data_IF_725796537663
#
_entry.id   IF_725796537663
#
_cell.length_a   1.000
_cell.length_b   1.000
_cell.length_c   1.000
_cell.angle_alpha   90.00
_cell.angle_beta   90.00
_cell.angle_gamma   90.00
#
_symmetry.space_group_name_H-M   'P 1'
#
loop_
_entity.id
_entity.type
_entity.pdbx_description
1 polymer ?
#
# COMPACT_ATOMS: atom_id res chain seq x y z
N UNK A 1 0.01 -23.69 19.78
CA UNK A 1 1.04 -23.16 20.44
C UNK A 1 0.67 -21.49 20.60
N UNK A 2 0.00 -21.63 21.81
CA UNK A 2 -0.60 -19.99 22.63
C UNK A 2 0.72 -19.02 23.03
N UNK A 3 0.48 -17.77 22.51
CA UNK A 3 1.16 -16.48 23.26
C UNK A 3 0.60 -16.06 24.03
N UNK A 4 0.75 -15.77 25.31
CA UNK A 4 0.16 -15.13 26.37
C UNK A 4 0.37 -13.73 26.35
N UNK A 5 -0.95 -13.14 26.51
CA UNK A 5 -1.08 -11.97 26.73
C UNK A 5 -0.83 -11.11 27.60
N UNK A 6 0.19 -10.21 27.69
CA UNK A 6 0.77 -9.07 28.66
C UNK A 6 -0.21 -7.86 29.27
N UNK A 7 -1.13 -8.49 29.58
CA UNK A 7 -2.02 -7.29 30.59
C UNK A 7 -1.08 -7.66 32.15
N UNK A 8 -0.16 -6.94 32.65
CA UNK A 8 -0.22 -6.57 33.94
C UNK A 8 0.06 -5.05 34.48
N UNK A 9 0.05 -4.31 34.40
CA UNK A 9 -1.20 -3.38 35.31
C UNK A 9 -0.56 -3.82 37.29
N UNK A 10 -0.03 -2.89 37.22
CA UNK A 10 0.28 -2.24 38.76
C UNK A 10 1.06 -2.71 39.87
N UNK A 11 1.34 -2.12 40.51
CA UNK A 11 2.02 -2.37 42.11
C UNK A 11 3.00 -3.43 42.09
N UNK A 12 4.73 -2.50 42.28
CA UNK A 12 5.40 -2.55 43.53
C UNK A 12 5.96 -1.71 44.25
N UNK A 13 5.70 -0.57 45.25
CA UNK A 13 6.40 -0.16 46.73
C UNK A 13 7.76 0.27 46.28
N UNK A 14 7.86 1.70 46.34
CA UNK A 14 8.39 2.54 47.41
C UNK A 14 9.52 1.88 48.15
N UNK A 15 10.96 2.11 47.70
CA UNK A 15 11.60 2.42 48.48
C UNK A 15 12.92 3.77 48.64
N UNK A 16 12.48 4.26 49.71
CA UNK A 16 13.30 5.20 50.07
C UNK A 16 14.49 5.99 49.03
N UNK A 17 14.49 7.20 49.29
CA UNK A 17 16.23 7.84 49.85
C UNK A 17 15.78 9.39 49.42
N UNK A 18 16.15 10.05 50.42
CA UNK A 18 16.51 11.27 51.38
C UNK A 18 16.02 12.42 50.51
N UNK A 19 15.96 13.71 51.22
CA UNK A 19 15.34 15.14 50.58
C UNK A 19 16.65 15.87 50.78
N UNK A 20 17.36 16.49 49.55
CA UNK A 20 18.55 17.49 48.88
C UNK A 20 18.01 18.81 48.90
N UNK A 21 18.30 19.86 49.82
CA UNK A 21 18.19 21.00 49.81
C UNK A 21 17.14 21.94 49.30
N UNK A 22 16.41 22.86 50.27
CA UNK A 22 16.08 24.08 50.09
C UNK A 22 16.96 25.01 48.76
N UNK A 23 16.39 25.44 47.94
CA UNK A 23 17.34 26.09 46.44
C UNK A 23 16.58 27.71 47.11
N UNK A 24 17.60 28.45 47.82
CA UNK A 24 17.45 29.85 48.55
C UNK A 24 16.90 30.52 46.99
N UNK A 25 15.69 31.52 47.85
CA UNK A 25 15.38 32.56 46.85
C UNK A 25 16.62 33.59 46.76
N UNK A 26 17.09 33.51 45.79
CA UNK A 26 18.74 35.13 45.78
C UNK A 26 19.83 34.40 45.65
N UNK A 27 20.43 33.91 43.83
CA UNK A 27 21.34 34.01 43.24
C UNK A 27 20.98 34.73 41.74
N UNK A 28 21.13 35.92 41.40
CA UNK A 28 20.99 36.50 40.46
C UNK A 28 22.35 35.30 39.54
N UNK A 29 21.81 34.26 38.69
CA UNK A 29 23.11 33.42 38.25
C UNK A 29 23.71 34.02 37.55
N UNK A 30 24.58 35.07 37.34
CA UNK A 30 25.31 35.61 36.05
C UNK A 30 25.52 34.52 34.92
N UNK A 31 24.84 35.50 33.82
CA UNK A 31 25.14 34.68 32.79
C UNK A 31 26.11 34.28 32.56
N UNK A 32 26.59 32.72 32.81
CA UNK A 32 27.09 31.96 32.23
C UNK A 32 26.57 31.31 30.81
N UNK A 33 27.77 32.31 29.69
CA UNK A 33 27.39 32.63 28.53
C UNK A 33 27.74 31.08 27.96
N UNK A 34 27.33 30.17 28.09
CA UNK A 34 27.80 28.90 27.36
C UNK A 34 28.15 29.11 26.03
N UNK A 35 29.27 28.83 25.72
CA UNK A 35 30.19 29.42 24.17
C UNK A 35 29.07 28.60 22.94
N UNK A 36 28.20 27.22 23.53
CA UNK A 36 27.81 26.30 22.84
C UNK A 36 26.23 26.43 22.87
N UNK A 37 25.87 27.29 23.79
CA UNK A 37 24.65 27.51 24.38
C UNK A 37 23.97 28.58 22.73
N UNK A 38 22.92 28.11 21.85
CA UNK A 38 22.40 28.72 21.11
C UNK A 38 21.25 30.06 20.95
N UNK A 39 22.12 31.14 21.06
CA UNK A 39 21.08 32.52 21.01
C UNK A 39 19.53 32.03 21.00
N UNK A 40 18.30 32.54 21.34
CA UNK A 40 17.23 31.98 20.61
C UNK A 40 17.10 33.00 19.47
N UNK A 41 17.46 34.18 19.47
CA UNK A 41 17.51 34.75 17.80
C UNK A 41 18.02 33.75 16.67
N UNK A 42 19.13 33.01 17.29
CA UNK A 42 20.05 32.89 15.91
C UNK A 42 19.36 31.69 15.53
N UNK A 43 18.32 30.69 16.21
CA UNK A 43 17.85 29.42 15.88
C UNK A 43 17.35 29.31 14.48
N UNK A 44 16.57 30.44 14.00
CA UNK A 44 15.64 30.23 12.65
C UNK A 44 16.75 30.37 11.58
N UNK A 45 18.23 30.99 11.95
CA UNK A 45 18.95 30.99 10.51
C UNK A 45 20.21 29.61 10.52
N UNK A 46 20.17 29.06 11.94
CA UNK A 46 21.26 27.84 11.89
C UNK A 46 19.90 26.87 10.81
N UNK A 47 17.99 26.94 11.84
CA UNK A 47 16.99 25.92 10.75
C UNK A 47 17.50 26.13 9.64
N UNK A 48 17.02 27.41 9.15
CA UNK A 48 17.59 27.57 7.63
C UNK A 48 18.67 27.25 6.51
N UNK A 49 19.75 27.30 7.29
CA UNK A 49 21.23 26.95 7.27
C UNK A 49 21.09 25.20 6.79
N UNK A 50 20.94 24.34 7.67
CA UNK A 50 20.36 23.11 7.65
C UNK A 50 19.65 22.72 6.89
N UNK A 51 18.43 23.21 6.50
CA UNK A 51 17.73 23.39 5.77
C UNK A 51 18.27 22.96 4.31
N UNK A 52 19.05 24.24 4.02
CA UNK A 52 19.80 24.27 2.60
C UNK A 52 20.89 23.41 2.68
N UNK A 53 21.54 22.71 3.74
CA UNK A 53 22.50 21.48 3.46
C UNK A 53 22.04 19.97 3.04
N UNK A 54 20.84 20.09 4.04
CA UNK A 54 20.28 18.69 3.71
C UNK A 54 18.98 18.98 2.58
N UNK A 55 18.80 20.13 1.89
CA UNK A 55 17.68 19.87 0.70
C UNK A 55 16.27 19.73 1.25
N UNK A 56 16.05 19.90 2.76
CA UNK A 56 14.95 19.90 3.69
C UNK A 56 14.36 21.14 3.43
N UNK A 57 12.60 21.60 3.82
CA UNK A 57 12.02 22.37 3.66
C UNK A 57 12.01 23.44 4.73
N UNK A 58 12.07 24.33 4.64
CA UNK A 58 12.06 25.51 5.69
C UNK A 58 10.96 26.32 5.68
N UNK A 59 9.79 25.58 7.04
CA UNK A 59 8.80 26.35 7.59
C UNK A 59 8.54 27.35 8.80
N UNK A 60 9.28 28.26 9.08
CA UNK A 60 9.06 28.76 9.84
C UNK A 60 7.34 29.51 10.73
N UNK A 61 6.87 29.58 9.65
CA UNK A 61 5.05 30.23 9.56
C UNK A 61 4.01 28.96 9.92
N UNK A 62 4.90 27.76 10.29
CA UNK A 62 4.22 26.56 10.21
C UNK A 62 2.46 26.40 8.95
N UNK A 63 2.63 26.60 8.06
CA UNK A 63 1.71 26.82 6.69
C UNK A 63 1.60 25.70 6.35
N UNK A 64 0.48 25.06 5.98
CA UNK A 64 -0.22 23.53 5.42
C UNK A 64 0.38 23.61 3.92
N UNK A 65 1.72 23.62 3.68
CA UNK A 65 1.95 23.70 2.49
C UNK A 65 1.78 22.08 1.21
N UNK A 66 1.18 21.31 1.85
CA UNK A 66 0.60 19.77 1.46
C UNK A 66 2.08 19.11 1.29
N UNK A 67 2.95 18.92 2.04
CA UNK A 67 4.43 18.29 2.12
C UNK A 67 3.85 16.64 2.73
N UNK A 68 2.98 16.67 3.07
CA UNK A 68 2.53 15.38 3.59
C UNK A 68 2.14 14.54 2.83
N UNK A 69 1.47 14.55 1.72
CA UNK A 69 1.28 14.24 0.93
C UNK A 69 2.43 13.77 -0.38
N UNK A 70 3.12 14.50 -0.74
CA UNK A 70 4.30 14.18 -1.25
C UNK A 70 5.19 13.11 -1.09
N UNK A 71 5.67 13.52 0.89
CA UNK A 71 6.38 12.64 0.91
C UNK A 71 5.63 10.84 1.41
N UNK A 72 4.53 10.98 1.29
CA UNK A 72 4.07 9.82 1.31
C UNK A 72 4.15 9.14 -0.02
N UNK A 73 5.10 7.85 0.74
CA UNK A 73 5.52 6.85 -0.37
C UNK A 73 4.35 6.03 -1.27
N UNK A 74 4.33 6.28 -2.57
CA UNK A 74 3.49 5.51 -3.52
C UNK A 74 3.20 4.59 -3.17
N UNK A 75 1.64 3.89 -3.47
CA UNK A 75 1.69 2.48 -3.11
C UNK A 75 1.11 1.10 -4.54
N UNK A 76 0.93 2.38 -5.46
CA UNK A 76 0.72 1.49 -6.77
C UNK A 76 1.39 0.09 -7.03
N UNK A 77 2.67 0.62 -6.99
CA UNK A 77 2.96 -1.34 -7.60
C UNK A 77 2.75 -2.05 -6.76
N UNK A 78 2.11 -2.13 -5.38
CA UNK A 78 1.95 -3.06 -4.88
C UNK A 78 0.36 -3.45 -4.47
N UNK A 79 -0.06 -2.44 -5.24
CA UNK A 79 -1.74 -2.89 -5.37
C UNK A 79 -2.10 -3.64 -6.82
N UNK A 80 -1.01 -3.08 -8.10
CA UNK A 80 -0.95 -3.38 -9.10
C UNK A 80 -0.78 -4.93 -8.96
N UNK A 81 0.22 -5.77 -8.21
CA UNK A 81 0.55 -7.02 -8.05
C UNK A 81 -0.30 -7.59 -7.07
N UNK A 82 -1.61 -7.11 -6.84
CA UNK A 82 -2.63 -8.01 -6.25
C UNK A 82 -2.55 -9.41 -6.62
N UNK A 83 -3.37 -9.56 -7.92
CA UNK A 83 -3.52 -10.82 -8.73
C UNK A 83 -1.87 -10.99 -9.72
N UNK A 84 -1.30 -12.30 -8.54
CA UNK A 84 -0.44 -12.57 -9.50
C UNK A 84 -0.24 -12.65 -11.09
N UNK A 85 0.91 -11.94 -11.50
CA UNK A 85 0.76 -12.41 -13.29
C UNK A 85 0.38 -13.73 -14.29
N UNK A 86 -0.09 -13.49 -14.93
CA UNK A 86 0.03 -14.83 -15.22
C UNK A 86 0.68 -15.46 -15.68
N UNK A 87 1.12 -16.44 -15.11
CA UNK A 87 2.41 -18.04 -15.74
C UNK A 87 1.76 -18.30 -16.96
N UNK A 88 2.97 -18.80 -17.05
CA UNK A 88 2.24 -20.09 -18.46
C UNK A 88 1.30 -21.02 -18.70
N UNK A 89 0.39 -20.62 -19.59
CA UNK A 89 -0.88 -20.99 -19.72
C UNK A 89 -0.47 -23.03 -20.09
N UNK A 90 -1.71 -23.29 -20.30
CA UNK A 90 -1.61 -24.85 -21.06
C UNK A 90 -1.16 -24.91 -22.43
N UNK A 91 -1.89 -24.23 -23.00
CA UNK A 91 -1.82 -23.31 -24.65
C UNK A 91 -0.05 -23.17 -24.83
N UNK A 92 0.64 -22.48 -23.71
CA UNK A 92 2.23 -22.26 -23.70
C UNK A 92 2.86 -22.88 -23.52
N UNK A 93 2.33 -24.30 -22.86
CA UNK A 93 3.27 -25.16 -22.82
C UNK A 93 3.01 -25.92 -24.40
N UNK A 94 1.90 -26.58 -24.54
CA UNK A 94 1.63 -27.34 -26.10
C UNK A 94 2.14 -26.79 -27.12
N UNK A 95 2.40 -25.17 -26.93
CA UNK A 95 3.27 -24.37 -28.42
C UNK A 95 4.58 -24.16 -28.16
N UNK A 96 5.24 -24.83 -26.80
CA UNK A 96 6.38 -25.29 -27.12
C UNK A 96 6.69 -26.44 -27.17
N UNK A 97 6.43 -27.54 -26.96
CA UNK A 97 6.23 -29.18 -27.09
C UNK A 97 5.75 -29.37 -28.45
N UNK A 98 5.20 -28.72 -29.43
CA UNK A 98 4.99 -28.88 -30.90
C UNK A 98 6.56 -28.67 -31.77
N UNK A 99 7.44 -28.20 -30.79
CA UNK A 99 8.83 -28.15 -31.80
C UNK A 99 9.38 -29.39 -32.27
N UNK A 100 8.98 -30.55 -30.87
CA UNK A 100 9.56 -32.11 -30.44
C UNK A 100 8.70 -32.68 -31.14
N UNK A 101 7.54 -32.45 -32.03
CA UNK A 101 6.51 -32.99 -32.69
C UNK A 101 5.69 -33.77 -31.80
N UNK A 102 5.54 -33.39 -30.59
CA UNK A 102 4.12 -34.29 -29.57
C UNK A 102 3.61 -33.24 -29.44
N UNK A 103 2.56 -33.99 -29.27
CA UNK A 103 1.07 -33.42 -29.63
C UNK A 103 0.46 -33.13 -28.00
N UNK A 104 0.15 -32.54 -27.56
CA UNK A 104 -1.08 -32.43 -25.83
C UNK A 104 -2.48 -32.35 -26.70
N UNK A 105 -3.49 -32.10 -24.99
CA UNK A 105 -4.99 -31.84 -25.07
C UNK A 105 -5.03 -31.39 -24.25
N UNK A 106 -5.79 -30.60 -24.33
CA UNK A 106 -6.45 -29.53 -23.19
C UNK A 106 -7.73 -30.30 -21.99
N UNK A 107 -7.89 -31.56 -21.47
CA UNK A 107 -8.99 -31.95 -20.82
C UNK A 107 -10.35 -31.10 -20.76
N UNK A 108 -10.03 -29.70 -19.71
CA UNK A 108 -10.81 -28.94 -19.79
C UNK A 108 -11.52 -27.87 -20.71
N UNK A 109 -10.75 -28.21 -21.51
CA UNK A 109 -11.20 -27.25 -23.03
C UNK A 109 -11.99 -27.96 -23.68
N UNK A 110 -11.81 -29.50 -24.19
CA UNK A 110 -12.72 -30.62 -24.81
C UNK A 110 -13.73 -30.74 -24.11
N UNK A 111 -13.56 -31.04 -23.03
CA UNK A 111 -14.76 -30.49 -22.35
C UNK A 111 -16.38 -30.21 -22.54
N UNK A 112 -15.36 -28.73 -22.49
CA UNK A 112 -16.05 -27.50 -22.75
C UNK A 112 -16.71 -27.72 -24.31
N UNK A 113 -15.67 -28.00 -25.09
CA UNK A 113 -16.42 -27.85 -26.12
C UNK A 113 -17.32 -29.17 -26.90
N UNK A 114 -17.01 -30.31 -26.03
CA UNK A 114 -18.15 -31.56 -26.26
C UNK A 114 -19.67 -31.09 -25.45
N UNK A 115 -19.69 -30.55 -24.48
CA UNK A 115 -20.77 -30.05 -23.89
C UNK A 115 -21.25 -29.20 -24.76
N UNK A 116 -20.95 -27.71 -25.91
CA UNK A 116 -21.47 -27.33 -26.49
C UNK A 116 -22.31 -27.56 -27.48
N UNK A 117 -20.95 -28.90 -27.82
CA UNK A 117 -21.79 -29.43 -28.93
C UNK A 117 -22.56 -30.57 -28.68
N UNK A 118 -23.02 -31.26 -27.85
CA UNK A 118 -24.14 -31.67 -27.05
C UNK A 118 -25.15 -30.98 -26.75
N UNK A 119 -25.20 -29.35 -26.41
CA UNK A 119 -25.88 -28.35 -26.39
C UNK A 119 -26.91 -27.68 -27.89
N UNK A 120 -25.57 -27.92 -28.44
CA UNK A 120 -26.31 -27.53 -30.26
C UNK A 120 -27.30 -28.48 -30.56
N UNK A 121 -26.82 -29.79 -30.71
CA UNK A 121 -27.65 -31.05 -30.98
C UNK A 121 -28.91 -30.91 -30.25
N UNK A 122 -29.30 -30.58 -28.79
CA UNK A 122 -30.65 -30.72 -28.62
C UNK A 122 -31.19 -29.24 -28.43
N UNK A 123 -30.59 -28.27 -29.58
CA UNK A 123 -31.61 -27.50 -30.08
C UNK A 123 -31.53 -25.84 -28.64
N UNK A 124 -30.01 -26.40 -27.62
CA UNK A 124 -30.03 -25.69 -26.47
C UNK A 124 -28.80 -25.06 -26.38
N UNK A 125 -28.30 -24.44 -27.72
CA UNK A 125 -26.99 -23.96 -28.04
C UNK A 125 -27.35 -22.38 -27.95
N UNK A 126 -26.53 -21.77 -27.59
CA UNK A 126 -26.49 -19.98 -27.03
C UNK A 126 -27.21 -19.75 -28.59
N UNK A 127 -28.20 -18.66 -28.25
CA UNK A 127 -29.22 -17.83 -29.44
C UNK A 127 -27.93 -17.17 -30.34
N UNK A 128 -27.89 -16.93 -31.59
CA UNK A 128 -26.83 -16.26 -31.91
C UNK A 128 -26.96 -14.33 -31.55
N UNK A 129 -25.62 -14.30 -31.18
CA UNK A 129 -25.17 -13.18 -31.12
C UNK A 129 -25.61 -11.68 -31.49
N UNK A 130 -26.81 -10.92 -31.21
CA UNK A 130 -26.76 -9.98 -32.14
C UNK A 130 -25.58 -9.11 -32.48
N UNK A 131 -25.35 -8.49 -32.80
CA UNK A 131 -24.18 -7.58 -34.29
C UNK A 131 -24.22 -6.19 -34.15
N UNK A 132 -26.17 -5.84 -34.34
CA UNK A 132 -26.35 -4.74 -35.24
C UNK A 132 -27.58 -4.06 -34.00
N UNK A 133 -27.32 -3.19 -33.75
CA UNK A 133 -28.62 -2.31 -33.02
C UNK A 133 -30.11 -2.91 -33.85
N UNK A 134 -30.60 -2.60 -35.32
CA UNK A 134 -31.74 -3.40 -35.88
C UNK A 134 -31.98 -4.66 -35.77
N UNK A 135 -31.14 -5.68 -34.98
CA UNK A 135 -31.44 -6.89 -35.05
C UNK A 135 -32.49 -7.34 -33.04
N UNK A 136 -31.45 -6.23 -32.06
CA UNK A 136 -32.04 -5.97 -31.14
C UNK A 136 -33.21 -5.79 -30.94
N UNK A 137 -33.65 -4.89 -32.11
CA UNK A 137 -34.98 -3.71 -31.91
C UNK A 137 -36.23 -4.69 -32.51
N UNK A 138 -35.63 -5.90 -33.08
CA UNK A 138 -36.74 -6.61 -33.73
C UNK A 138 -37.66 -7.84 -32.37
N UNK A 139 -37.01 -8.34 -31.71
CA UNK A 139 -37.87 -9.07 -30.35
C UNK A 139 -38.69 -8.00 -28.95
N UNK A 140 -37.89 -6.99 -29.38
CA UNK A 140 -38.70 -5.48 -28.38
C UNK A 140 -40.41 -5.48 -28.79
N UNK A 141 -40.92 -6.06 -29.40
CA UNK A 141 -42.71 -5.93 -29.94
C UNK A 141 -43.49 -7.18 -29.85
N UNK A 142 -42.92 -7.94 -29.04
CA UNK A 142 -43.91 -9.03 -28.72
C UNK A 142 -44.54 -8.73 -27.38
N UNK A 143 -45.50 -7.81 -27.15
CA UNK A 143 -47.00 -7.98 -26.38
C UNK A 143 -48.00 -8.56 -26.96
#
# INVERSE_FOLDING_TARGET
>A
MASPSRGRLLQLMQVCSSPATHRAPGQTLAKLDDPFRVHPANAPKILQLQCSIFSTTFNPMQQRLGNKVLRQRLRGPALASYYPRRSATVEDVLNEFKKFDLEGFNEDEDDRLENVAFAKLRGKGAPKKKKTAAEGRAHKKRK
#
